data_IF_420508171194
#
_entry.id   IF_420508171194
#
_cell.length_a   1.000
_cell.length_b   1.000
_cell.length_c   1.000
_cell.angle_alpha   90.00
_cell.angle_beta   90.00
_cell.angle_gamma   90.00
#
_symmetry.space_group_name_H-M   'P 1'
#
loop_
_entity.id
_entity.type
_entity.pdbx_description
1 polymer ?
#
# COMPACT_ATOMS: atom_id res chain seq x y z
N UNK A 1 1.43 10.34 -13.16
CA UNK A 1 0.13 8.92 -13.08
C UNK A 1 0.35 8.55 -11.06
N UNK A 2 -1.04 8.39 -10.65
CA UNK A 2 -1.20 7.53 -9.12
C UNK A 2 -1.31 6.61 -9.47
N UNK A 3 -1.02 5.48 -8.22
CA UNK A 3 -0.72 4.17 -7.98
C UNK A 3 -1.61 3.79 -6.98
N UNK A 4 -2.96 3.59 -6.87
CA UNK A 4 -3.54 3.14 -5.86
C UNK A 4 -3.57 1.82 -5.25
N UNK A 5 -3.91 1.96 -3.77
CA UNK A 5 -3.01 0.49 -3.33
C UNK A 5 -4.16 0.03 -1.86
N UNK A 6 -5.54 -0.04 -2.45
CA UNK A 6 -6.23 -0.44 -1.91
C UNK A 6 -6.55 -1.86 -2.05
N UNK A 7 -6.18 -2.53 -2.86
CA UNK A 7 -5.93 -3.98 -2.79
C UNK A 7 -4.96 -4.45 -1.94
N UNK A 8 -3.95 -3.91 -1.18
CA UNK A 8 -2.49 -4.26 -0.77
C UNK A 8 -3.19 -4.52 0.66
N UNK A 9 -3.38 -5.85 1.35
CA UNK A 9 -3.42 -5.41 2.63
C UNK A 9 -5.17 -5.86 2.76
N UNK A 10 -5.59 -5.90 1.79
CA UNK A 10 -7.40 -6.32 1.56
C UNK A 10 -7.80 -7.58 1.49
N UNK A 11 -7.83 -8.30 2.78
CA UNK A 11 -8.38 -9.58 2.43
C UNK A 11 -9.95 -9.96 2.12
N UNK A 12 -11.00 -8.71 2.69
CA UNK A 12 -12.28 -9.15 2.31
C UNK A 12 -12.11 -8.76 0.68
N UNK A 13 -11.83 -8.13 0.11
CA UNK A 13 -12.16 -7.62 -1.35
C UNK A 13 -11.53 -7.80 -2.25
N UNK A 14 -10.36 -8.55 -1.86
CA UNK A 14 -9.01 -9.00 -2.88
C UNK A 14 -8.27 -10.12 -2.42
N UNK A 15 -9.16 -10.71 -1.44
CA UNK A 15 -8.26 -11.86 -1.03
C UNK A 15 -6.68 -12.19 -0.78
N UNK A 16 -6.31 -10.69 -0.27
CA UNK A 16 -5.00 -10.96 0.08
C UNK A 16 -4.43 -11.81 1.00
N UNK A 17 -3.42 -12.28 0.68
CA UNK A 17 -2.33 -13.21 1.78
C UNK A 17 -1.20 -12.84 2.33
N UNK A 18 -0.48 -12.77 3.65
CA UNK A 18 0.85 -11.83 3.69
C UNK A 18 1.69 -13.19 2.28
N UNK A 19 0.99 -14.24 1.91
CA UNK A 19 2.13 -14.89 1.25
C UNK A 19 2.37 -14.17 -0.20
N UNK A 20 1.53 -13.13 -0.51
CA UNK A 20 1.25 -12.12 -1.77
C UNK A 20 2.44 -10.80 -1.27
N UNK A 21 2.95 -10.96 -0.16
CA UNK A 21 3.85 -9.64 0.35
C UNK A 21 5.06 -9.32 -0.89
N UNK A 22 6.05 -10.45 -1.19
CA UNK A 22 6.81 -10.48 -1.98
C UNK A 22 6.36 -9.84 -3.33
N UNK A 23 5.40 -10.76 -4.04
CA UNK A 23 4.78 -9.82 -5.60
C UNK A 23 4.63 -8.39 -5.35
N UNK A 24 3.60 -7.92 -4.04
CA UNK A 24 3.70 -6.60 -3.91
C UNK A 24 4.58 -5.90 -4.00
N UNK A 25 5.13 -6.26 -3.81
CA UNK A 25 6.90 -5.65 -3.38
C UNK A 25 7.01 -5.26 -4.57
N UNK A 26 7.35 -6.50 -5.20
CA UNK A 26 8.06 -6.57 -7.12
C UNK A 26 7.30 -5.33 -7.72
N UNK A 27 6.10 -5.64 -7.57
CA UNK A 27 5.08 -4.57 -8.06
C UNK A 27 5.42 -3.15 -7.91
N UNK A 28 5.18 -2.63 -6.66
CA UNK A 28 5.85 -1.63 -6.31
C UNK A 28 7.52 -0.94 -6.59
N UNK A 29 8.35 -1.92 -6.25
CA UNK A 29 9.65 -1.49 -7.46
C UNK A 29 9.50 -1.49 -9.24
N UNK A 30 7.84 -2.09 -9.56
CA UNK A 30 8.27 -1.49 -10.98
C UNK A 30 7.31 -0.55 -11.26
N UNK A 31 6.59 -0.27 -10.74
CA UNK A 31 5.81 0.86 -10.41
C UNK A 31 7.01 2.00 -10.92
N UNK A 32 8.09 1.89 -9.63
CA UNK A 32 8.86 3.34 -9.48
C UNK A 32 10.10 3.22 -10.41
N UNK A 33 10.01 2.01 -11.19
CA UNK A 33 11.12 1.70 -12.32
C UNK A 33 10.53 2.70 -13.57
N UNK A 34 9.15 2.72 -13.50
CA UNK A 34 8.46 2.88 -14.71
C UNK A 34 8.21 4.15 -14.64
N UNK A 35 8.65 5.08 -13.61
CA UNK A 35 7.77 6.58 -13.47
C UNK A 35 6.86 6.75 -12.15
N UNK A 36 6.18 5.67 -12.14
CA UNK A 36 5.37 5.67 -11.28
C UNK A 36 5.79 6.23 -9.87
N UNK A 37 5.37 7.03 -9.37
CA UNK A 37 6.32 7.23 -8.00
C UNK A 37 5.51 8.13 -6.61
N UNK A 38 3.75 8.06 -7.12
CA UNK A 38 3.04 8.68 -6.35
C UNK A 38 1.90 7.29 -6.38
N UNK A 39 2.12 7.10 -4.96
CA UNK A 39 1.19 5.97 -4.19
C UNK A 39 0.32 6.30 -3.09
N UNK A 40 -1.27 6.03 -3.37
CA UNK A 40 -2.13 6.23 -2.81
C UNK A 40 -2.85 5.36 -1.22
N UNK A 41 -2.68 5.69 -0.27
CA UNK A 41 -3.39 4.89 0.97
C UNK A 41 -4.26 5.60 1.91
N UNK A 42 -5.14 4.74 2.54
CA UNK A 42 -5.60 4.90 3.79
C UNK A 42 -5.72 4.10 4.52
N UNK A 43 -5.87 4.68 5.59
CA UNK A 43 -6.38 3.91 7.14
C UNK A 43 -7.55 2.62 6.87
N UNK A 44 -8.67 2.95 6.03
CA UNK A 44 -9.35 1.88 5.67
C UNK A 44 -8.73 0.86 4.53
N UNK A 45 -7.62 0.93 4.01
CA UNK A 45 -7.42 0.18 3.43
C UNK A 45 -6.63 -0.90 3.82
N UNK A 46 -7.33 -1.88 4.27
CA UNK A 46 -7.86 -3.44 4.70
C UNK A 46 -8.92 -3.23 5.57
N UNK A 47 -9.10 -4.63 5.89
CA UNK A 47 -10.45 -4.92 6.79
C UNK A 47 -10.17 -5.68 8.60
N UNK A 48 -11.03 -5.65 9.25
CA UNK A 48 -10.94 -5.95 10.38
C UNK A 48 -9.32 -5.85 11.15
N UNK A 49 -9.10 -7.34 11.36
CA UNK A 49 -7.27 -7.12 11.87
C UNK A 49 -6.24 -6.88 10.95
N UNK A 50 -6.85 -6.28 9.75
CA UNK A 50 -5.58 -5.80 8.48
C UNK A 50 -6.00 -4.68 8.29
N UNK A 51 -6.67 -3.77 9.22
CA UNK A 51 -6.69 -2.27 9.19
C UNK A 51 -5.41 -1.67 8.93
N UNK A 52 -5.14 -0.32 7.99
CA UNK A 52 -4.43 0.03 7.56
C UNK A 52 -2.87 -0.94 7.49
N UNK A 53 -3.27 -2.04 6.80
CA UNK A 53 -1.96 -3.04 6.12
C UNK A 53 -1.36 -2.45 5.37
N UNK A 54 -2.59 -1.81 4.20
CA UNK A 54 -1.92 -0.97 2.65
C UNK A 54 -0.81 -0.06 3.29
N UNK A 55 -0.58 0.88 5.04
CA UNK A 55 0.18 1.87 4.65
C UNK A 55 1.34 0.73 5.21
N UNK A 56 1.33 -0.31 6.39
CA UNK A 56 2.18 -1.38 6.54
C UNK A 56 3.33 -1.78 5.46
N UNK A 57 2.42 -2.38 4.35
CA UNK A 57 2.85 -2.53 3.24
C UNK A 57 3.99 -1.77 2.44
N UNK A 58 3.56 -0.43 2.16
CA UNK A 58 3.95 0.55 1.43
C UNK A 58 5.08 0.83 2.51
N UNK A 59 4.92 1.15 4.11
CA UNK A 59 6.03 1.32 4.58
C UNK A 59 7.26 0.34 4.74
N UNK A 60 7.08 -1.22 4.68
CA UNK A 60 7.75 -1.79 4.38
C UNK A 60 8.56 -1.62 3.05
N UNK A 61 8.27 -1.85 1.82
CA UNK A 61 8.47 -1.39 0.81
C UNK A 61 9.58 -0.56 0.87
N UNK A 62 9.24 0.97 1.06
CA UNK A 62 10.00 2.01 0.93
C UNK A 62 11.42 1.61 1.59
N UNK A 63 11.25 1.01 3.15
CA UNK A 63 12.65 0.75 3.30
C UNK A 63 13.74 0.10 3.07
N UNK A 64 12.86 -0.77 2.39
CA UNK A 64 13.78 -1.97 1.40
C UNK A 64 13.86 -1.28 -0.35
N UNK A 65 13.68 -0.30 -0.44
CA UNK A 65 13.72 0.57 -1.94
C UNK A 65 14.61 1.86 -1.06
N UNK A 66 15.92 1.74 -1.48
CA UNK A 66 16.89 3.05 -1.55
C UNK A 66 16.99 3.38 -2.56
N UNK A 67 16.92 5.52 -2.59
CA UNK A 67 17.58 6.04 -3.19
C UNK A 67 16.83 6.48 -4.87
N UNK A 68 15.21 6.15 -4.20
CA UNK A 68 14.21 6.63 -5.59
C UNK A 68 13.36 7.42 -5.16
N UNK A 69 12.61 8.13 -5.49
CA UNK A 69 11.69 9.57 -5.44
C UNK A 69 10.70 8.60 -5.20
N UNK A 70 9.76 9.03 -4.40
CA UNK A 70 8.41 8.64 -4.02
C UNK A 70 7.61 9.43 -3.02
N UNK A 71 6.54 9.73 -3.66
CA UNK A 71 5.04 10.55 -2.67
C UNK A 71 3.99 9.35 -2.53
N UNK A 72 3.86 9.61 -1.00
CA UNK A 72 2.72 9.51 -0.44
C UNK A 72 1.59 10.19 -0.27
N UNK A 73 0.37 9.47 -1.12
CA UNK A 73 -0.97 10.32 -0.57
C UNK A 73 -2.04 9.46 0.33
N UNK A 74 -2.29 10.02 1.05
CA UNK A 74 -2.66 9.62 2.68
C UNK A 74 -4.04 10.29 2.56
N UNK A 75 -5.41 9.71 2.64
CA UNK A 75 -6.67 9.37 3.42
C UNK A 75 -6.78 9.25 4.41
N UNK A 76 -7.51 10.21 5.28
CA UNK A 76 -7.75 9.68 6.83
C UNK A 76 -9.25 9.00 6.79
N UNK A 77 -9.89 8.26 6.87
CA UNK A 77 -11.11 7.98 7.26
C UNK A 77 -11.79 8.16 9.19
N UNK A 78 -12.07 9.59 9.08
CA UNK A 78 -12.81 9.89 10.03
C UNK A 78 -13.35 9.04 11.13
N UNK A 79 -14.10 7.79 10.20
CA UNK A 79 -15.34 6.82 10.88
C UNK A 79 -14.92 5.76 11.30
N UNK A 80 -12.95 5.56 11.37
CA UNK A 80 -12.78 4.77 12.70
C UNK A 80 -12.52 5.20 13.90
N UNK A 81 -12.30 6.48 14.79
CA UNK A 81 -13.01 7.02 16.10
C UNK A 81 -14.35 7.13 16.54
N UNK A 82 -15.08 7.10 15.91
CA UNK A 82 -16.52 6.71 16.66
C UNK A 82 -17.21 5.43 17.55
#
# INVERSE_FOLDING_TARGET
MGFGTWAWGNQLLWGYQEIMDSELQECFNLALKNGINLFDTADSYGTGKLNGQSERLLGKFIRKCQGLDYWIAYAQNEKINK
#
